data_IF_938499569992
#
_entry.id   IF_938499569992
#
_cell.length_a   1.000
_cell.length_b   1.000
_cell.length_c   1.000
_cell.angle_alpha   90.00
_cell.angle_beta   90.00
_cell.angle_gamma   90.00
#
_symmetry.space_group_name_H-M   'P 1'
#
loop_
_entity.id
_entity.type
_entity.pdbx_description
1 polymer ?
#
# COMPACT_ATOMS: atom_id res chain seq x y z
N UNK A 1 4.66 9.72 36.72
CA UNK A 1 4.23 8.72 35.54
C UNK A 1 5.51 9.36 34.66
N UNK A 2 6.11 7.75 34.41
CA UNK A 2 7.75 8.09 33.50
C UNK A 2 7.17 8.38 31.73
N UNK A 3 7.26 9.49 31.50
CA UNK A 3 6.78 10.09 29.89
C UNK A 3 7.43 9.51 28.83
N UNK A 4 8.87 9.15 29.25
CA UNK A 4 9.27 8.08 28.52
C UNK A 4 9.14 6.91 27.77
N UNK A 5 8.37 6.50 28.89
CA UNK A 5 7.58 5.12 28.62
C UNK A 5 6.47 5.39 28.02
N UNK A 6 5.60 6.28 28.03
CA UNK A 6 4.51 6.61 27.79
C UNK A 6 4.74 6.75 25.54
N UNK A 7 6.10 7.33 25.58
CA UNK A 7 6.54 7.91 24.51
C UNK A 7 6.86 6.83 23.06
N UNK A 8 7.42 5.80 24.07
CA UNK A 8 8.09 4.60 23.69
C UNK A 8 7.06 3.77 23.15
N UNK A 9 6.08 3.05 23.81
CA UNK A 9 5.06 2.64 24.07
C UNK A 9 4.20 3.40 22.58
N UNK A 10 3.66 4.57 22.69
CA UNK A 10 2.94 5.68 21.80
C UNK A 10 3.34 5.34 20.38
N UNK A 11 5.08 5.06 20.19
CA UNK A 11 5.71 4.77 18.77
C UNK A 11 6.03 3.56 18.47
N UNK A 12 5.59 2.93 19.50
CA UNK A 12 5.31 1.46 19.05
C UNK A 12 4.95 0.72 18.28
N UNK A 13 3.15 1.42 18.68
CA UNK A 13 2.00 1.03 18.52
C UNK A 13 2.16 1.83 16.98
N UNK A 14 2.54 3.04 16.89
CA UNK A 14 2.28 3.35 15.62
C UNK A 14 3.18 2.48 14.43
N UNK A 15 4.33 2.24 15.00
CA UNK A 15 5.23 1.63 13.86
C UNK A 15 4.43 0.25 13.49
N UNK A 16 3.99 -0.52 14.88
CA UNK A 16 3.50 -2.04 14.57
C UNK A 16 2.20 -1.54 13.51
N UNK A 17 1.02 -0.51 13.69
CA UNK A 17 0.18 -0.79 13.11
C UNK A 17 0.10 -0.41 11.65
N UNK A 18 1.26 0.38 11.49
CA UNK A 18 1.82 0.66 10.07
C UNK A 18 2.38 -0.42 9.27
N UNK A 19 3.49 -1.20 10.15
CA UNK A 19 3.64 -1.88 9.61
C UNK A 19 2.62 -3.14 8.94
N UNK A 20 1.25 -3.79 9.81
CA UNK A 20 0.74 -4.92 10.05
C UNK A 20 -0.02 -4.19 8.43
N UNK A 21 -0.32 -2.81 8.32
CA UNK A 21 -1.38 -2.29 7.53
C UNK A 21 -0.60 -1.99 5.78
N UNK A 22 0.39 -2.23 5.56
CA UNK A 22 1.56 -2.54 4.51
C UNK A 22 1.76 -4.00 4.32
N UNK A 23 1.45 -5.15 5.06
CA UNK A 23 1.59 -6.05 4.79
C UNK A 23 -0.02 -6.25 4.27
N UNK A 24 -1.25 -6.21 4.74
CA UNK A 24 -2.37 -6.03 4.08
C UNK A 24 -2.48 -5.25 2.81
N UNK A 25 -2.06 -4.18 2.80
CA UNK A 25 -2.11 -3.81 1.43
C UNK A 25 -1.29 -4.30 0.07
N UNK A 26 -0.36 -5.06 0.83
CA UNK A 26 0.63 -5.73 -0.45
C UNK A 26 -0.24 -6.91 -0.95
N UNK A 27 -0.73 -7.66 0.29
CA UNK A 27 -1.63 -8.96 0.08
C UNK A 27 -2.65 -8.38 -1.37
N UNK A 28 -3.29 -7.38 -0.50
CA UNK A 28 -4.46 -6.80 -2.02
C UNK A 28 -4.25 -6.98 -3.10
N UNK A 29 -3.11 -6.49 -2.94
CA UNK A 29 -2.36 -5.82 -4.62
C UNK A 29 -1.58 -6.91 -4.82
N UNK A 30 -1.37 -8.10 -4.53
CA UNK A 30 -1.33 -9.14 -4.93
C UNK A 30 -1.99 -10.08 -5.67
N UNK A 31 -3.03 -9.91 -4.91
CA UNK A 31 -4.53 -10.75 -5.28
C UNK A 31 -5.54 -9.91 -6.20
N UNK A 32 -4.82 -8.20 -6.16
CA UNK A 32 -5.48 -7.87 -7.44
C UNK A 32 -4.51 -8.70 -8.71
N UNK A 33 -3.65 -8.14 -8.80
CA UNK A 33 -1.98 -8.54 -9.90
C UNK A 33 -2.76 -10.33 -9.97
N UNK A 34 -2.88 -10.86 -9.20
CA UNK A 34 -3.40 -12.65 -9.67
C UNK A 34 -4.45 -12.62 -10.30
N UNK A 35 -5.29 -11.93 -9.98
CA UNK A 35 -6.90 -11.59 -10.33
C UNK A 35 -6.96 -11.14 -12.03
N UNK A 36 -5.73 -10.74 -12.42
CA UNK A 36 -5.36 -10.09 -13.68
C UNK A 36 -4.87 -11.20 -14.63
N UNK A 37 -3.73 -12.02 -13.93
CA UNK A 37 -3.29 -13.40 -14.25
C UNK A 37 -1.78 -13.04 -14.08
N UNK A 38 -1.50 -11.77 -13.56
CA UNK A 38 -0.23 -11.84 -13.83
C UNK A 38 0.56 -11.95 -11.90
N UNK A 39 2.30 -11.76 -12.24
CA UNK A 39 2.40 -11.28 -10.80
C UNK A 39 3.60 -10.47 -10.14
N UNK A 40 3.14 -9.90 -9.34
CA UNK A 40 3.89 -8.85 -8.29
C UNK A 40 5.65 -8.81 -8.51
N UNK A 41 5.79 -8.12 -9.56
CA UNK A 41 7.71 -7.65 -9.39
C UNK A 41 7.79 -6.74 -8.49
N UNK A 42 6.92 -5.30 -7.93
CA UNK A 42 7.50 -4.58 -7.49
C UNK A 42 6.28 -4.00 -6.57
N UNK A 43 6.41 -3.79 -5.63
CA UNK A 43 5.51 -2.32 -5.26
C UNK A 43 6.22 -1.36 -4.40
N UNK A 44 6.12 0.10 -4.89
CA UNK A 44 6.48 1.20 -4.16
C UNK A 44 5.48 1.86 -3.54
N UNK A 45 5.47 1.97 -1.90
CA UNK A 45 4.45 3.39 -1.79
C UNK A 45 4.95 4.53 -2.37
N UNK A 46 3.96 5.29 -2.53
CA UNK A 46 3.73 6.66 -3.53
C UNK A 46 3.49 7.67 -2.42
N UNK A 47 4.09 9.01 -1.94
CA UNK A 47 3.18 9.94 -1.63
C UNK A 47 2.90 11.13 -2.55
N UNK A 48 3.80 10.97 -2.95
CA UNK A 48 4.06 12.28 -4.54
C UNK A 48 4.04 11.59 -6.01
N UNK A 49 3.43 12.75 -7.04
CA UNK A 49 3.56 11.70 -8.18
C UNK A 49 2.21 10.62 -8.78
N UNK A 50 2.00 10.06 -7.54
CA UNK A 50 0.92 9.55 -7.76
C UNK A 50 -0.33 10.01 -8.86
N UNK A 51 -1.34 9.34 -9.06
CA UNK A 51 -2.42 10.59 -10.57
C UNK A 51 -3.77 10.24 -8.98
N UNK A 52 -3.49 9.51 -8.17
CA UNK A 52 -4.37 9.93 -6.78
C UNK A 52 -4.58 11.46 -6.19
N UNK A 53 -5.31 12.10 -6.15
CA UNK A 53 -5.54 13.28 -4.98
C UNK A 53 -4.93 12.78 -3.91
N UNK A 54 -4.56 13.78 -3.01
CA UNK A 54 -3.71 13.44 -1.30
C UNK A 54 -5.14 13.83 -0.93
N UNK A 55 -5.90 12.44 -0.36
CA UNK A 55 -7.06 12.26 0.03
C UNK A 55 -6.80 12.08 1.63
N UNK A 56 -5.91 12.13 2.21
CA UNK A 56 -6.30 12.84 3.98
C UNK A 56 -5.15 11.32 4.53
N UNK A 57 -6.28 11.17 5.53
CA UNK A 57 -5.09 10.31 6.53
C UNK A 57 -6.42 9.24 6.31
N UNK A 58 -5.38 7.91 6.27
CA UNK A 58 -5.14 6.70 6.01
C UNK A 58 -5.71 6.02 4.24
N UNK A 59 -5.19 6.68 3.77
CA UNK A 59 -5.40 6.00 2.08
C UNK A 59 -3.64 5.64 1.47
N UNK A 60 -3.36 5.26 0.96
CA UNK A 60 -2.05 5.08 0.47
C UNK A 60 -1.97 4.80 -0.79
N UNK A 61 -1.25 5.33 -1.98
CA UNK A 61 -1.44 5.28 -3.06
C UNK A 61 0.06 4.24 -3.29
N UNK A 62 0.41 3.26 -4.56
CA UNK A 62 0.82 2.18 -4.54
C UNK A 62 1.35 2.31 -6.04
N UNK A 63 2.42 2.25 -6.69
CA UNK A 63 2.46 1.77 -7.60
C UNK A 63 3.32 0.81 -7.98
N UNK A 64 2.58 -0.47 -8.91
CA UNK A 64 2.77 -1.85 -9.16
C UNK A 64 3.22 -1.96 -10.40
N UNK A 65 4.51 -2.61 -10.06
CA UNK A 65 5.16 -3.05 -11.10
C UNK A 65 4.81 -4.87 -11.11
N UNK A 66 4.38 -5.27 -12.39
CA UNK A 66 3.77 -6.60 -12.55
C UNK A 66 3.72 -6.52 -13.91
N UNK A 67 3.99 -7.97 -14.22
CA UNK A 67 4.08 -8.84 -15.02
C UNK A 67 2.94 -10.00 -15.67
N UNK A 68 2.74 -9.91 -16.68
CA UNK A 68 1.61 -11.11 -17.22
C UNK A 68 2.11 -11.52 -18.38
N UNK A 69 1.35 -12.13 -19.18
CA UNK A 69 1.56 -13.29 -20.05
C UNK A 69 1.85 -11.89 -21.49
N UNK A 70 1.33 -10.82 -21.58
CA UNK A 70 1.98 -9.70 -22.32
C UNK A 70 3.24 -9.10 -22.02
N UNK A 71 3.76 -9.02 -20.81
CA UNK A 71 4.90 -8.16 -20.38
C UNK A 71 4.94 -7.90 -19.30
N UNK A 72 6.22 -6.67 -18.88
CA UNK A 72 5.80 -5.93 -17.98
C UNK A 72 4.58 -4.95 -17.73
N UNK A 73 4.27 -4.49 -17.06
CA UNK A 73 3.05 -3.31 -16.74
C UNK A 73 3.32 -2.96 -15.27
N UNK A 74 3.17 -1.42 -15.43
CA UNK A 74 3.19 -0.57 -14.67
C UNK A 74 1.38 0.17 -14.02
N UNK A 75 1.01 -0.22 -13.34
CA UNK A 75 -0.37 0.36 -12.63
C UNK A 75 -0.27 1.09 -11.27
N UNK A 76 -1.08 1.47 -11.14
CA UNK A 76 -1.47 2.24 -9.91
C UNK A 76 -2.86 2.30 -9.27
N UNK A 77 -2.24 2.01 -7.72
CA UNK A 77 -3.46 1.43 -6.91
C UNK A 77 -3.88 2.67 -5.33
N UNK A 78 -4.94 2.33 -5.50
CA UNK A 78 -5.14 3.42 -4.26
C UNK A 78 -5.58 2.29 -2.84
N UNK A 79 -5.33 2.15 -2.30
CA UNK A 79 -5.63 1.27 -0.78
C UNK A 79 -6.39 2.42 -0.06
N UNK A 80 -7.14 2.22 0.60
CA UNK A 80 -7.80 2.46 1.75
C UNK A 80 -8.27 2.00 3.30
N UNK A 81 -8.91 2.15 4.54
CA UNK A 81 -8.76 1.47 5.32
C UNK A 81 -9.47 0.36 4.83
N UNK A 82 -10.65 0.48 3.96
CA UNK A 82 -11.45 -0.78 3.74
C UNK A 82 -11.37 -1.98 2.88
N UNK A 83 -10.06 -1.74 1.68
CA UNK A 83 -9.44 -2.24 1.26
C UNK A 83 -9.04 -1.41 -0.37
N UNK A 84 -8.96 -2.30 -1.31
CA UNK A 84 -8.13 -2.06 -2.84
C UNK A 84 -9.71 -1.19 -3.20
N UNK A 85 -9.05 0.41 -2.87
CA UNK A 85 -10.26 1.48 -3.85
C UNK A 85 -10.30 2.32 -5.47
N UNK A 86 -9.49 1.95 -5.47
CA UNK A 86 -8.66 2.49 -6.98
C UNK A 86 -7.84 1.65 -8.00
N UNK A 87 -7.72 0.99 -9.25
CA UNK A 87 -6.73 1.19 -9.96
C UNK A 87 -6.38 1.83 -11.67
N UNK A 88 -5.37 1.94 -11.73
CA UNK A 88 -5.14 2.45 -12.63
C UNK A 88 -4.11 2.06 -13.39
N UNK A 89 -3.53 1.78 -15.28
CA UNK A 89 -2.82 1.28 -15.62
C UNK A 89 -1.84 2.30 -16.24
#
# INVERSE_FOLDING_TARGET
MNYLVVIVLALTAVVVVSVIRTRRDRELLADEVRRRGGEVIRLIRARRGSPFPDTGRGWWAWKVEWRDAGGERTSWALTTRDGLGEWRD
#
